data_IF_432359236172
#
_entry.id   IF_432359236172
#
_cell.length_a   1.000
_cell.length_b   1.000
_cell.length_c   1.000
_cell.angle_alpha   90.00
_cell.angle_beta   90.00
_cell.angle_gamma   90.00
#
_symmetry.space_group_name_H-M   'P 1'
#
loop_
_entity.id
_entity.type
_entity.pdbx_description
1 polymer ?
#
# COMPACT_ATOMS: atom_id res chain seq x y z
N UNK A 1 18.11 -4.47 14.50
CA UNK A 1 17.59 -5.72 13.19
C UNK A 1 16.04 -5.47 13.19
N UNK A 2 14.98 -5.29 12.44
CA UNK A 2 13.79 -5.45 11.77
C UNK A 2 13.75 -6.58 10.72
N UNK A 3 13.35 -7.92 11.91
CA UNK A 3 13.18 -8.83 10.45
C UNK A 3 12.62 -8.79 9.60
N UNK A 4 12.86 -8.60 8.23
CA UNK A 4 12.18 -8.87 6.87
C UNK A 4 11.36 -9.50 6.99
N UNK A 5 10.18 -9.06 6.95
CA UNK A 5 8.58 -10.36 7.04
C UNK A 5 8.56 -10.95 5.83
N UNK A 6 8.16 -11.87 5.51
CA UNK A 6 8.30 -12.36 4.03
C UNK A 6 7.03 -11.60 3.02
N UNK A 7 7.17 -11.03 2.26
CA UNK A 7 6.24 -10.58 1.20
C UNK A 7 5.52 -11.62 0.96
N UNK A 8 4.10 -12.06 1.06
CA UNK A 8 3.36 -13.48 1.01
C UNK A 8 2.88 -12.86 -0.08
N UNK A 9 3.56 -13.29 -1.36
CA UNK A 9 3.43 -13.74 -2.93
C UNK A 9 2.01 -13.82 -2.91
N UNK A 10 0.93 -13.36 -3.89
CA UNK A 10 -0.18 -13.71 -3.74
C UNK A 10 -1.76 -13.56 -3.22
N UNK A 11 -1.36 -12.67 -1.80
CA UNK A 11 -2.54 -12.13 -1.37
C UNK A 11 -3.29 -10.67 -1.41
N UNK A 12 -4.62 -11.07 -2.05
CA UNK A 12 -5.42 -9.53 -2.44
C UNK A 12 -5.02 -8.72 -1.28
N UNK A 13 -4.73 -7.73 -2.01
CA UNK A 13 -4.19 -6.34 -0.87
C UNK A 13 -6.14 -6.03 -0.09
N UNK A 14 -5.61 -5.77 1.13
CA UNK A 14 -6.88 -6.04 2.25
C UNK A 14 -7.12 -4.31 2.93
N UNK A 15 -5.35 -3.73 2.78
CA UNK A 15 -5.86 -1.98 3.43
C UNK A 15 -5.18 -2.13 4.64
N UNK A 16 -5.10 -3.50 5.39
CA UNK A 16 -4.11 -3.55 6.58
C UNK A 16 -2.67 -3.66 6.76
N UNK A 17 -2.05 -3.68 4.97
CA UNK A 17 -0.50 -4.14 5.11
C UNK A 17 -0.56 -2.73 5.32
N UNK A 18 1.32 -2.33 5.41
CA UNK A 18 1.89 -1.07 5.42
C UNK A 18 1.86 -1.31 3.99
N UNK A 19 2.15 0.45 3.89
CA UNK A 19 2.39 1.21 2.52
C UNK A 19 3.64 0.55 1.88
N UNK A 20 5.16 0.91 3.02
CA UNK A 20 6.02 0.22 2.34
C UNK A 20 5.61 -1.15 2.14
N UNK A 21 5.38 -1.84 2.77
CA UNK A 21 5.39 -3.66 2.23
C UNK A 21 4.55 -3.68 0.90
N UNK A 22 3.57 -3.07 0.50
CA UNK A 22 3.07 -2.77 -0.55
C UNK A 22 4.06 -2.06 -1.86
N UNK A 23 5.00 -1.02 -1.45
CA UNK A 23 5.69 -0.33 -2.25
C UNK A 23 6.78 -1.23 -2.20
N UNK A 24 7.25 -1.86 -1.74
CA UNK A 24 8.39 -3.37 -1.90
C UNK A 24 8.05 -4.29 -2.69
N UNK A 25 6.74 -4.48 -2.73
CA UNK A 25 6.18 -5.73 -3.12
C UNK A 25 6.56 -5.77 -4.59
N UNK A 26 5.81 -4.80 -5.35
CA UNK A 26 5.51 -4.50 -6.53
C UNK A 26 5.76 -2.96 -6.91
N UNK A 27 6.50 -2.66 -7.89
CA UNK A 27 6.92 -0.94 -8.75
C UNK A 27 5.49 -0.88 -9.29
N UNK A 28 4.30 -1.60 -9.89
CA UNK A 28 3.52 -0.90 -10.34
C UNK A 28 2.24 -0.48 -8.97
N UNK A 29 2.45 -1.16 -8.13
CA UNK A 29 1.81 -0.64 -6.25
C UNK A 29 2.34 0.25 -6.03
N UNK A 30 3.34 0.71 -6.41
CA UNK A 30 4.51 1.69 -5.65
C UNK A 30 4.01 2.64 -6.40
N UNK A 31 4.13 2.54 -7.65
CA UNK A 31 3.65 4.02 -8.50
C UNK A 31 2.24 4.51 -8.98
N UNK A 32 0.84 3.39 -8.60
CA UNK A 32 0.01 3.36 -7.79
C UNK A 32 -0.20 4.42 -6.47
N UNK A 33 0.26 4.34 -5.66
CA UNK A 33 0.26 4.35 -4.11
C UNK A 33 1.08 6.20 -4.54
N UNK A 34 1.72 6.51 -4.95
CA UNK A 34 2.63 7.50 -5.55
C UNK A 34 1.38 8.45 -6.87
N UNK A 35 0.44 8.03 -7.33
CA UNK A 35 -0.24 8.91 -7.94
C UNK A 35 -1.80 8.91 -6.83
N UNK A 36 -2.25 8.32 -5.81
CA UNK A 36 -2.82 9.12 -4.57
C UNK A 36 -2.37 9.89 -4.02
N UNK A 37 -0.79 10.41 -3.84
CA UNK A 37 -0.14 11.12 -2.53
C UNK A 37 0.33 10.17 -1.15
N UNK A 38 0.11 9.12 -1.39
CA UNK A 38 0.01 7.80 -0.42
C UNK A 38 1.77 7.61 -0.61
N UNK A 39 3.11 7.95 -0.33
CA UNK A 39 4.03 7.97 -0.32
C UNK A 39 4.78 7.13 0.98
N UNK A 40 5.47 6.15 1.30
CA UNK A 40 6.37 5.49 2.13
C UNK A 40 7.26 7.03 3.23
N UNK A 41 7.69 7.78 2.52
CA UNK A 41 8.11 8.32 3.22
C UNK A 41 7.17 9.17 3.98
N UNK A 42 6.08 9.58 3.92
CA UNK A 42 4.84 10.13 5.57
C UNK A 42 4.46 9.21 5.79
N UNK A 43 4.34 8.26 5.40
CA UNK A 43 2.97 7.03 6.00
C UNK A 43 3.18 5.66 5.69
N UNK A 44 4.72 5.35 5.73
CA UNK A 44 5.59 3.97 5.73
C UNK A 44 4.93 2.68 6.41
N UNK A 45 5.10 3.54 8.24
CA UNK A 45 4.51 2.00 9.03
C UNK A 45 3.05 2.56 9.02
N UNK A 46 2.51 3.08 8.28
CA UNK A 46 1.25 3.23 8.80
C UNK A 46 -0.04 2.29 7.59
N UNK A 47 -0.72 1.55 8.11
CA UNK A 47 -1.46 0.79 6.96
C UNK A 47 -2.10 1.54 6.22
N UNK A 48 -2.50 1.03 4.75
CA UNK A 48 -2.61 1.83 3.81
C UNK A 48 -4.12 2.45 4.20
N UNK A 49 -5.08 1.77 4.58
CA UNK A 49 -6.43 2.27 5.40
C UNK A 49 -6.15 3.76 6.09
N UNK A 50 -5.27 3.64 6.80
CA UNK A 50 -5.04 5.38 7.22
C UNK A 50 -4.26 5.91 6.52
N UNK A 51 -3.40 5.50 5.91
CA UNK A 51 -2.91 6.59 4.73
C UNK A 51 -3.72 7.43 3.75
N UNK A 52 -4.83 5.87 3.34
CA UNK A 52 -6.44 6.38 2.47
C UNK A 52 -7.28 7.66 3.43
N UNK A 53 -7.03 7.04 4.42
CA UNK A 53 -8.26 8.22 5.50
C UNK A 53 -7.40 10.02 5.61
N UNK A 54 -6.10 9.92 5.70
CA UNK A 54 -5.40 10.80 6.06
C UNK A 54 -4.94 11.44 4.83
N UNK A 55 -5.66 11.07 3.46
CA UNK A 55 -5.31 11.84 1.92
C UNK A 55 -6.60 12.20 1.51
N UNK A 56 -7.64 11.70 2.43
CA UNK A 56 -8.90 11.65 1.80
C UNK A 56 -9.46 10.68 0.65
N UNK A 57 -8.66 9.99 0.60
CA UNK A 57 -8.93 9.05 -0.63
C UNK A 57 -9.81 7.50 -0.09
N UNK A 58 -10.83 7.44 -1.11
CA UNK A 58 -11.72 6.37 -1.28
C UNK A 58 -10.56 4.97 -1.01
N UNK A 59 -10.92 4.28 0.01
CA UNK A 59 -10.01 2.71 0.22
C UNK A 59 -10.32 2.48 -0.67
N UNK A 60 -12.14 2.00 -0.62
CA UNK A 60 -12.51 1.38 -1.48
C UNK A 60 -12.44 1.15 -3.01
N UNK A 61 -11.91 2.29 -3.36
CA UNK A 61 -11.53 2.61 -4.94
C UNK A 61 -9.85 2.28 -5.20
N UNK A 62 -9.42 3.12 -4.30
CA UNK A 62 -7.74 2.31 -4.04
C UNK A 62 -7.57 1.03 -3.88
N UNK A 63 -8.16 0.01 -3.31
CA UNK A 63 -8.54 -1.21 -3.44
C UNK A 63 -8.37 -1.96 -4.75
N UNK A 64 -9.29 -1.37 -5.01
CA UNK A 64 -9.65 -2.10 -6.48
C UNK A 64 -8.56 -1.65 -7.41
N UNK A 65 -8.19 -0.75 -7.18
CA UNK A 65 -6.78 -0.18 -8.40
C UNK A 65 -5.71 -1.18 -7.93
N UNK A 66 -5.22 -1.22 -6.93
CA UNK A 66 -4.16 -2.28 -6.52
C UNK A 66 -4.28 -3.20 -6.74
N UNK A 67 -5.34 -3.94 -6.24
CA UNK A 67 -5.90 -5.23 -6.76
C UNK A 67 -6.10 -5.90 -8.18
N UNK A 68 -6.13 -4.85 -9.50
CA UNK A 68 -6.30 -5.23 -10.01
C UNK A 68 -4.74 -4.89 -10.65
N UNK A 69 -3.57 -4.68 -10.18
CA UNK A 69 -2.52 -4.90 -10.40
C UNK A 69 -1.08 -5.89 -9.81
N UNK A 70 -1.98 -6.76 -9.22
CA UNK A 70 -1.72 -8.22 -8.88
C UNK A 70 -2.25 -9.32 -9.02
#
# INVERSE_FOLDING_TARGET
MRPARPAKRSARITGKEAVHDLAERDPGLRLALLSYGICGCCVGDAPLADAAAQRGVDLKSLLKELNALV
#
